data_IF_935972039637
#
_entry.id   IF_935972039637
#
_cell.length_a   1.000
_cell.length_b   1.000
_cell.length_c   1.000
_cell.angle_alpha   90.00
_cell.angle_beta   90.00
_cell.angle_gamma   90.00
#
_symmetry.space_group_name_H-M   'P 1'
#
loop_
_entity.id
_entity.type
_entity.pdbx_description
1 polymer ?
#
# COMPACT_ATOMS: atom_id res chain seq x y z
N UNK A 1 -4.34 16.37 -5.47
CA UNK A 1 -3.14 16.86 -5.17
C UNK A 1 -1.87 16.47 -5.16
N UNK A 2 -0.80 16.51 -5.33
CA UNK A 2 0.16 15.80 -5.33
C UNK A 2 0.76 15.09 -4.40
N UNK A 3 1.78 13.77 -4.78
CA UNK A 3 2.25 12.81 -3.94
C UNK A 3 3.21 13.70 -2.45
N UNK A 4 3.35 14.52 -2.37
CA UNK A 4 4.25 15.03 -1.04
C UNK A 4 2.92 15.85 -0.39
N UNK A 5 2.12 16.29 -0.84
CA UNK A 5 0.82 16.59 0.04
C UNK A 5 -0.17 15.49 0.20
N UNK A 6 -0.65 14.80 -0.86
CA UNK A 6 -1.21 13.17 0.13
C UNK A 6 -0.18 12.43 1.21
N UNK A 7 0.79 12.56 0.96
CA UNK A 7 2.10 11.99 2.06
C UNK A 7 1.48 13.17 3.48
N UNK A 8 1.72 14.08 3.43
CA UNK A 8 1.80 15.16 4.72
C UNK A 8 0.75 14.74 5.19
N UNK A 9 -0.67 14.95 4.11
CA UNK A 9 -2.60 14.62 4.32
C UNK A 9 -2.59 12.95 5.42
N UNK A 10 -1.88 12.37 5.28
CA UNK A 10 -1.98 10.85 5.51
C UNK A 10 -0.74 10.56 7.05
N UNK A 11 0.26 11.69 6.70
CA UNK A 11 0.98 11.94 8.44
C UNK A 11 -0.09 11.88 9.37
N UNK A 12 -0.72 13.29 8.70
CA UNK A 12 -1.37 13.94 9.50
C UNK A 12 -2.36 13.44 10.53
N UNK A 13 -3.05 12.58 9.42
CA UNK A 13 -4.16 11.87 10.15
C UNK A 13 -3.62 10.58 10.60
N UNK A 14 -2.69 9.81 10.77
CA UNK A 14 -2.08 8.75 11.09
C UNK A 14 -1.68 9.37 12.84
N UNK A 15 -1.37 10.63 12.66
CA UNK A 15 -0.48 11.21 14.02
C UNK A 15 0.98 11.17 13.82
N UNK A 16 1.58 10.82 12.91
CA UNK A 16 2.92 10.48 12.57
C UNK A 16 3.83 12.03 12.11
N UNK A 17 3.30 13.22 12.52
CA UNK A 17 3.99 14.64 11.98
C UNK A 17 5.42 14.43 12.36
N UNK A 18 6.08 13.45 12.93
CA UNK A 18 7.08 13.64 13.59
C UNK A 18 8.54 12.46 13.19
N UNK A 19 7.96 11.93 12.67
CA UNK A 19 7.95 10.52 12.29
C UNK A 19 8.53 10.33 11.13
N UNK A 20 9.84 10.74 10.34
CA UNK A 20 10.36 10.25 9.15
C UNK A 20 10.92 9.05 8.25
N UNK A 21 10.61 7.95 9.80
CA UNK A 21 10.86 6.55 9.43
C UNK A 21 9.24 5.75 8.50
N UNK A 22 8.71 6.07 8.28
CA UNK A 22 7.82 5.80 7.62
C UNK A 22 7.70 6.88 6.43
N UNK A 23 8.42 7.37 6.33
CA UNK A 23 7.64 8.59 5.01
C UNK A 23 8.20 7.92 3.82
N UNK A 24 9.01 7.28 3.48
CA UNK A 24 9.77 6.06 2.52
C UNK A 24 8.46 4.81 2.33
N UNK A 25 7.91 4.59 3.14
CA UNK A 25 6.86 3.37 3.07
C UNK A 25 5.40 3.72 2.50
N UNK A 26 5.18 5.05 3.17
CA UNK A 26 3.58 5.59 2.80
C UNK A 26 3.88 6.15 1.06
N UNK A 27 5.61 6.95 0.83
CA UNK A 27 5.81 7.02 -0.46
C UNK A 27 5.80 5.75 -0.76
N UNK A 28 5.99 4.71 -1.03
CA UNK A 28 6.09 3.56 -2.03
C UNK A 28 4.23 3.07 -1.96
N UNK A 29 3.77 2.88 -1.20
CA UNK A 29 2.46 2.74 -1.15
C UNK A 29 1.73 3.83 -2.01
N UNK A 30 1.98 4.49 -2.18
CA UNK A 30 0.72 5.89 -2.85
C UNK A 30 1.72 5.71 -4.62
N UNK A 31 3.01 5.45 -4.58
CA UNK A 31 3.26 5.03 -5.91
C UNK A 31 2.79 3.82 -6.10
N UNK A 32 2.79 2.88 -5.53
CA UNK A 32 1.82 1.39 -6.28
C UNK A 32 0.58 1.38 -6.14
N UNK A 33 -0.48 2.11 -5.54
CA UNK A 33 -1.45 3.01 -5.47
C UNK A 33 -1.86 4.17 -7.24
N UNK A 34 -0.83 4.66 -7.43
CA UNK A 34 -0.93 5.30 -8.75
C UNK A 34 -0.24 4.52 -9.86
N UNK A 35 0.72 3.69 -10.09
CA UNK A 35 1.03 2.53 -11.21
C UNK A 35 -0.44 1.93 -11.05
N UNK A 36 -1.26 1.10 -10.21
CA UNK A 36 -2.44 0.39 -10.23
C UNK A 36 -3.40 1.23 -11.21
N UNK A 37 -3.74 2.39 -10.46
CA UNK A 37 -4.57 3.56 -11.13
C UNK A 37 -4.34 3.70 -12.50
N UNK A 38 -2.95 3.92 -12.87
CA UNK A 38 -2.69 4.71 -13.96
C UNK A 38 -3.02 6.31 -14.08
N UNK A 39 -2.76 6.80 -12.77
CA UNK A 39 -2.74 8.29 -12.71
C UNK A 39 -1.32 8.80 -12.36
N UNK A 40 -1.18 9.85 -12.65
CA UNK A 40 -0.12 10.93 -12.47
C UNK A 40 0.14 11.09 -10.91
N UNK A 41 1.42 10.93 -10.68
CA UNK A 41 1.93 11.68 -8.83
C UNK A 41 1.84 13.16 -9.00
N UNK A 42 1.47 13.39 -9.56
CA UNK A 42 1.06 15.07 -9.59
C UNK A 42 -0.30 15.00 -9.66
N UNK A 43 -1.31 14.12 -9.94
CA UNK A 43 -2.66 14.68 -9.41
C UNK A 43 -3.45 13.33 -8.96
N UNK A 44 -3.18 13.21 -7.31
CA UNK A 44 -4.09 12.24 -6.85
C UNK A 44 -5.51 12.78 -6.18
N UNK A 45 -6.41 12.10 -6.60
CA UNK A 45 -7.80 12.32 -6.17
C UNK A 45 -7.73 12.14 -4.80
N UNK A 46 -8.46 13.11 -3.84
CA UNK A 46 -8.78 12.91 -2.44
C UNK A 46 -9.23 11.35 -1.85
N UNK A 47 -10.27 11.14 -2.87
CA UNK A 47 -10.83 9.69 -2.62
C UNK A 47 -9.99 8.55 -2.33
N UNK A 48 -8.60 8.80 -2.69
CA UNK A 48 -7.88 7.82 -2.39
C UNK A 48 -7.05 7.57 -1.35
N UNK A 49 -7.08 8.69 -0.43
CA UNK A 49 -6.40 9.15 1.09
C UNK A 49 -6.60 7.73 1.57
N UNK A 50 -8.18 7.99 1.55
CA UNK A 50 -8.55 6.84 3.07
C UNK A 50 -8.23 5.21 2.57
N UNK A 51 -8.01 4.73 1.31
CA UNK A 51 -7.54 3.40 0.75
C UNK A 51 -6.03 3.85 1.23
N UNK A 52 -5.21 4.94 0.83
CA UNK A 52 -3.72 4.65 0.98
C UNK A 52 -3.38 4.67 2.54
N UNK A 53 -4.17 5.38 2.99
CA UNK A 53 -4.03 5.44 4.78
C UNK A 53 -4.15 4.30 5.56
N UNK A 54 -5.22 3.39 5.25
CA UNK A 54 -5.73 2.18 5.94
C UNK A 54 -4.47 0.79 5.54
N UNK A 55 -3.72 1.01 4.29
CA UNK A 55 -3.12 0.05 4.00
C UNK A 55 -1.36 0.80 4.18
N UNK A 56 -1.21 2.01 4.26
CA UNK A 56 -0.31 2.29 5.54
C UNK A 56 -0.43 2.05 6.92
N UNK A 57 -1.72 2.27 7.42
CA UNK A 57 -1.83 1.92 8.70
C UNK A 57 -1.59 0.43 8.94
N UNK A 58 -2.24 -0.55 8.02
CA UNK A 58 -2.29 -2.12 7.93
C UNK A 58 -0.81 -2.70 8.62
N UNK A 59 0.42 -1.76 7.66
CA UNK A 59 1.96 -2.41 7.13
C UNK A 59 2.51 -1.90 8.83
N UNK A 60 2.30 -0.71 9.46
CA UNK A 60 2.60 -0.21 10.67
C UNK A 60 2.52 -0.97 11.77
N UNK A 61 1.07 -1.16 11.78
CA UNK A 61 0.46 -1.98 12.66
C UNK A 61 1.10 -3.94 12.32
N UNK A 62 1.39 -4.23 11.47
CA UNK A 62 2.00 -5.73 11.31
C UNK A 62 3.32 -5.24 11.83
N UNK A 63 4.27 -4.37 11.08
CA UNK A 63 5.92 -3.87 11.63
C UNK A 63 5.62 -3.73 13.84
N UNK A 64 4.62 -3.04 13.83
CA UNK A 64 4.55 -2.83 14.93
C UNK A 64 4.33 -4.35 16.02
N UNK A 65 3.65 -5.41 15.57
CA UNK A 65 3.63 -6.88 16.14
C UNK A 65 4.69 -7.69 16.07
N UNK A 66 5.04 -7.61 14.39
CA UNK A 66 6.00 -8.62 13.86
C UNK A 66 7.43 -7.90 14.37
N UNK A 67 7.84 -6.83 14.45
CA UNK A 67 9.57 -6.12 14.37
C UNK A 67 9.29 -5.83 12.92
N UNK A 68 10.46 -5.08 12.55
CA UNK A 68 10.80 -4.31 11.68
C UNK A 68 11.46 -5.96 10.29
N UNK A 69 10.42 -5.36 9.39
CA UNK A 69 10.67 -6.61 8.03
C UNK A 69 9.50 -7.82 8.12
N UNK A 70 9.42 -8.30 7.08
CA UNK A 70 8.66 -9.74 7.03
C UNK A 70 9.22 -10.81 7.35
N UNK A 71 9.08 -11.48 8.49
CA UNK A 71 9.33 -12.71 8.89
C UNK A 71 8.21 -13.73 8.55
N UNK A 72 8.44 -14.56 7.90
CA UNK A 72 7.98 -15.77 7.46
C UNK A 72 7.30 -16.64 9.15
N UNK A 73 6.28 -16.83 9.51
CA UNK A 73 5.65 -17.44 10.25
C UNK A 73 6.16 -19.16 9.85
N UNK A 74 6.38 -20.04 10.76
CA UNK A 74 6.41 -21.51 10.92
C UNK A 74 5.65 -22.15 11.52
N UNK A 75 4.77 -22.64 10.46
CA UNK A 75 3.66 -23.51 11.17
C UNK A 75 4.01 -25.34 11.51
N UNK A 76 4.86 -25.51 11.48
CA UNK A 76 5.34 -26.73 12.12
C UNK A 76 6.99 -27.01 12.06
N UNK A 77 7.68 -27.67 12.86
CA UNK A 77 8.59 -28.36 12.72
C UNK A 77 8.76 -29.31 13.43
N UNK A 78 8.95 -30.42 12.38
CA UNK A 78 9.14 -32.34 12.75
C UNK A 78 10.30 -33.02 12.98
N UNK A 79 10.70 -33.18 14.19
CA UNK A 79 12.05 -33.66 14.71
C UNK A 79 12.03 -34.82 13.56
N UNK A 80 12.97 -35.00 12.59
CA UNK A 80 13.21 -36.46 12.91
C UNK A 80 13.11 -36.44 10.94
N UNK A 81 12.34 -35.47 10.33
CA UNK A 81 12.58 -35.62 9.04
C UNK A 81 13.26 -33.34 8.78
N UNK A 82 14.21 -33.01 7.77
CA UNK A 82 14.58 -31.81 8.02
C UNK A 82 14.11 -30.97 7.47
N UNK A 83 12.27 -31.29 7.24
CA UNK A 83 11.52 -30.46 6.56
C UNK A 83 10.76 -29.21 7.78
N UNK A 84 11.07 -27.96 7.35
CA UNK A 84 10.16 -27.08 8.10
C UNK A 84 8.61 -26.74 7.18
N UNK A 85 7.76 -26.37 8.09
CA UNK A 85 6.33 -26.02 6.98
C UNK A 85 6.35 -24.44 7.07
N UNK A 86 6.11 -23.87 6.30
CA UNK A 86 5.79 -22.16 6.57
C UNK A 86 4.47 -22.15 6.26
N UNK A 87 3.71 -21.43 7.58
CA UNK A 87 2.56 -20.82 7.36
C UNK A 87 1.56 -19.61 6.28
N UNK A 88 2.39 -19.59 5.32
CA UNK A 88 2.26 -18.65 4.41
C UNK A 88 1.03 -19.16 3.68
N UNK A 89 -0.02 -18.27 4.06
CA UNK A 89 -1.67 -18.35 3.32
C UNK A 89 -1.65 -16.90 2.74
N UNK A 90 -2.73 -17.05 1.87
CA UNK A 90 -2.59 -15.71 0.90
C UNK A 90 -2.84 -14.15 1.64
N UNK A 91 -3.07 -14.13 2.69
CA UNK A 91 -3.24 -13.05 3.72
C UNK A 91 -1.86 -12.40 4.57
N UNK A 92 -0.88 -13.82 4.60
CA UNK A 92 0.32 -13.59 5.40
C UNK A 92 1.51 -13.60 4.13
N UNK A 93 1.17 -13.35 3.11
CA UNK A 93 2.48 -13.19 2.39
C UNK A 93 3.30 -11.68 2.61
N UNK A 94 4.79 -11.56 2.06
CA UNK A 94 4.90 -9.89 2.21
C UNK A 94 4.65 -9.34 1.34
N UNK A 95 4.01 -10.19 -0.15
CA UNK A 95 3.04 -9.10 -1.34
C UNK A 95 1.94 -8.64 -0.90
N UNK A 96 1.20 -9.55 -0.04
CA UNK A 96 0.35 -8.53 0.71
C UNK A 96 0.40 -8.09 1.59
N UNK A 97 1.10 -8.06 2.35
CA UNK A 97 1.20 -6.88 3.62
C UNK A 97 1.97 -5.13 2.78
N UNK A 98 3.07 -5.65 2.18
CA UNK A 98 3.69 -4.55 1.95
C UNK A 98 3.12 -3.87 0.68
N UNK A 99 2.47 -4.96 -0.20
CA UNK A 99 2.16 -4.73 -1.65
C UNK A 99 0.18 -4.47 -1.72
N UNK A 100 -0.08 -4.38 -2.81
CA UNK A 100 -1.46 -4.00 -2.67
C UNK A 100 -2.13 -5.56 -3.04
N UNK A 101 -2.68 -5.79 -1.63
CA UNK A 101 -3.86 -7.40 -2.05
C UNK A 101 -4.49 -7.29 -2.81
N UNK A 102 -5.24 -8.14 -2.71
CA UNK A 102 -6.84 -8.45 -3.82
C UNK A 102 -7.79 -7.39 -3.04
N UNK A 103 -8.13 -7.42 -1.96
CA UNK A 103 -8.72 -6.22 -1.37
C UNK A 103 -8.71 -4.81 -1.56
N UNK A 104 -7.63 -4.66 -1.24
CA UNK A 104 -6.91 -3.37 -1.81
C UNK A 104 -7.45 -3.16 -3.66
N UNK A 105 -6.78 -3.78 -4.24
CA UNK A 105 -7.50 -3.43 -5.53
C UNK A 105 -8.81 -3.41 -5.67
N UNK A 106 -9.49 -4.50 -5.07
CA UNK A 106 -11.22 -3.99 -5.24
C UNK A 106 -11.65 -2.71 -5.05
N UNK A 107 -11.02 -2.18 -4.17
CA UNK A 107 -11.37 -0.55 -3.89
C UNK A 107 -11.12 -0.08 -5.16
N UNK A 108 -9.70 0.08 -4.97
CA UNK A 108 -9.18 0.85 -6.23
C UNK A 108 -9.66 0.79 -7.80
N UNK A 109 -9.93 -0.34 -8.41
CA UNK A 109 -10.57 -0.72 -9.46
C UNK A 109 -11.74 0.40 -9.76
N UNK A 110 -12.49 0.89 -9.26
CA UNK A 110 -13.17 1.78 -9.40
C UNK A 110 -12.90 3.05 -9.77
N UNK A 111 -11.31 3.56 -9.22
CA UNK A 111 -11.03 4.81 -9.71
C UNK A 111 -9.50 4.30 -10.96
N UNK A 112 -9.24 3.17 -11.24
CA UNK A 112 -8.37 2.78 -12.04
C UNK A 112 -8.63 3.03 -13.24
N UNK A 113 -8.36 4.19 -14.38
CA UNK A 113 -8.26 4.43 -16.08
C UNK A 113 -7.96 3.93 -16.45
N UNK A 114 -8.53 3.35 -17.98
CA UNK A 114 -8.23 2.64 -19.20
C UNK A 114 -6.98 3.45 -19.56
N UNK A 115 -5.71 2.55 -19.84
CA UNK A 115 -4.81 3.26 -20.58
C UNK A 115 -5.12 3.40 -21.98
N UNK A 116 -4.56 5.25 -22.28
CA UNK A 116 -4.97 5.22 -23.57
C UNK A 116 -6.41 6.41 -23.91
N UNK A 117 -7.03 6.15 -23.07
CA UNK A 117 -8.44 7.29 -22.86
C UNK A 117 -8.06 8.22 -21.67
N UNK A 118 -6.73 9.37 -22.19
CA UNK A 118 -6.83 10.26 -21.82
C UNK A 118 -7.89 11.17 -22.30
N UNK A 119 -8.59 11.83 -21.75
CA UNK A 119 -9.74 12.72 -21.73
C UNK A 119 -9.01 14.39 -22.16
N UNK A 120 -9.47 14.02 -23.58
CA UNK A 120 -8.75 15.58 -24.16
C UNK A 120 -9.54 16.25 -24.09
N UNK A 121 -8.75 17.36 -22.89
CA UNK A 121 -9.27 18.58 -22.12
C UNK A 121 -9.81 19.30 -23.35
N UNK A 122 -10.77 18.96 -23.97
CA UNK A 122 -11.54 20.20 -24.44
C UNK A 122 -10.96 21.55 -24.22
N UNK A 123 -10.00 21.78 -24.69
CA UNK A 123 -9.85 23.54 -25.03
C UNK A 123 -11.08 24.05 -25.02
N UNK A 124 -11.90 24.62 -24.65
CA UNK A 124 -12.91 26.06 -24.68
C UNK A 124 -12.06 27.09 -24.92
N UNK A 125 -12.38 26.84 -25.88
CA UNK A 125 -11.89 28.21 -27.06
C UNK A 125 -13.19 29.10 -26.51
#
# INVERSE_FOLDING_TARGET
>A
MTSSEMLKKIKENLGLLSDNRQDLMISDVILAVCDYCNLDSAFIPDILEPIIRKKAKGIIDYEAANGAGYCPEVASIKEGDGSITWAQTEGNTKASIYGLSESDKKGLRRHRRLRGYVQSVCSDV
#
